data_IF_207507644059
#
_entry.id   IF_207507644059
#
_cell.length_a   1.000
_cell.length_b   1.000
_cell.length_c   1.000
_cell.angle_alpha   90.00
_cell.angle_beta   90.00
_cell.angle_gamma   90.00
#
_symmetry.space_group_name_H-M   'P 1'
#
loop_
_entity.id
_entity.type
_entity.pdbx_description
1 polymer ?
#
# COMPACT_ATOMS: atom_id res chain seq x y z
N UNK A 1 -7.77 -11.39 -0.04
CA UNK A 1 -7.20 -11.79 -1.37
C UNK A 1 -6.21 -11.85 -0.63
N UNK A 2 -5.23 -12.97 -1.83
CA UNK A 2 -4.01 -13.81 -1.62
C UNK A 2 -2.89 -12.90 -1.09
N UNK A 3 -1.92 -13.17 -0.13
CA UNK A 3 -0.69 -12.23 0.56
C UNK A 3 0.15 -12.74 -0.14
N UNK A 4 0.36 -11.90 -1.04
CA UNK A 4 1.98 -12.16 -2.08
C UNK A 4 3.16 -12.43 -1.32
N UNK A 5 3.80 -12.03 -0.40
CA UNK A 5 5.27 -12.13 0.72
C UNK A 5 4.83 -13.73 0.75
N UNK A 6 3.71 -14.29 1.38
CA UNK A 6 3.64 -15.96 2.00
C UNK A 6 3.85 -16.72 0.37
N UNK A 7 2.45 -16.09 -0.39
CA UNK A 7 2.52 -17.15 -1.81
C UNK A 7 3.76 -17.36 -2.95
N UNK A 8 4.50 -15.81 -2.93
CA UNK A 8 5.48 -16.07 -3.72
C UNK A 8 6.73 -17.06 -3.17
N UNK A 9 6.83 -17.08 -1.70
CA UNK A 9 7.75 -18.04 -1.58
C UNK A 9 7.70 -19.14 -1.21
N UNK A 10 6.41 -19.86 -1.59
CA UNK A 10 5.56 -21.11 -1.37
C UNK A 10 5.61 -21.40 -0.04
N UNK A 11 5.29 -20.62 0.72
CA UNK A 11 4.53 -20.67 1.95
C UNK A 11 3.08 -20.51 2.26
N UNK A 12 2.02 -20.42 0.97
CA UNK A 12 0.94 -20.81 0.99
C UNK A 12 0.27 -19.43 1.36
N UNK A 13 -0.83 -19.36 0.64
CA UNK A 13 -1.73 -17.69 0.55
C UNK A 13 -2.13 -17.12 1.81
N UNK A 14 -1.79 -17.36 2.69
CA UNK A 14 -2.10 -16.73 4.31
C UNK A 14 -2.97 -15.06 3.96
N UNK A 15 -4.11 -15.42 3.68
CA UNK A 15 -4.97 -14.16 3.52
C UNK A 15 -4.96 -13.40 4.14
N UNK A 16 -4.75 -11.85 3.61
CA UNK A 16 -5.19 -10.42 4.75
C UNK A 16 -5.98 -9.72 4.36
N UNK A 17 -6.30 -8.74 4.96
CA UNK A 17 -7.36 -7.52 4.29
C UNK A 17 -6.56 -6.61 3.65
N UNK A 18 -7.31 -5.92 2.87
CA UNK A 18 -6.33 -5.12 1.77
C UNK A 18 -7.23 -3.97 1.75
N UNK A 19 -6.01 -2.68 2.06
CA UNK A 19 -6.85 -1.55 1.94
C UNK A 19 -6.79 -0.07 0.87
N UNK A 20 -7.64 0.51 0.36
CA UNK A 20 -6.84 1.08 -0.42
C UNK A 20 -6.26 2.65 0.04
N UNK A 21 -5.06 2.93 0.37
CA UNK A 21 -5.06 4.27 1.20
C UNK A 21 -4.63 5.20 0.24
N UNK A 22 -4.63 6.61 0.61
CA UNK A 22 -4.43 7.45 -0.50
C UNK A 22 -3.37 8.90 0.41
N UNK A 23 -2.37 8.97 -0.89
CA UNK A 23 -1.19 9.98 0.01
C UNK A 23 -1.84 11.17 -1.17
N UNK A 24 -1.32 12.54 -0.21
CA UNK A 24 -1.13 13.61 -1.35
C UNK A 24 0.54 13.10 -2.29
N UNK A 25 0.39 13.89 -3.35
CA UNK A 25 1.70 14.04 -4.38
C UNK A 25 2.58 13.80 -3.88
N UNK A 26 2.67 15.23 -2.99
CA UNK A 26 3.90 16.13 -2.06
C UNK A 26 4.44 14.99 -0.81
N UNK A 27 3.40 14.09 -0.53
CA UNK A 27 4.04 13.65 0.43
C UNK A 27 4.79 12.20 -0.13
N UNK A 28 4.68 11.67 -1.16
CA UNK A 28 5.54 10.62 -2.59
C UNK A 28 6.56 11.77 -2.73
N UNK A 29 6.48 12.49 -4.08
CA UNK A 29 7.85 13.17 -4.63
C UNK A 29 8.00 14.14 -4.10
N UNK A 30 7.63 15.13 -2.69
CA UNK A 30 7.91 15.82 -2.33
C UNK A 30 7.28 17.37 -3.16
N UNK A 31 8.12 18.39 -2.59
CA UNK A 31 7.55 19.96 -2.78
C UNK A 31 7.35 20.57 -4.19
N UNK A 32 7.75 19.78 -5.09
CA UNK A 32 7.72 19.97 -6.88
C UNK A 32 6.59 19.13 -7.48
N UNK A 33 5.78 18.03 -6.73
CA UNK A 33 4.62 17.87 -6.84
C UNK A 33 3.77 18.30 -7.28
N UNK A 34 2.99 17.96 -8.12
CA UNK A 34 1.37 18.50 -8.54
C UNK A 34 0.79 18.55 -7.46
N UNK A 35 0.08 19.85 -6.69
CA UNK A 35 -0.57 19.54 -5.80
C UNK A 35 -1.70 19.16 -5.91
N UNK A 36 -2.49 18.98 -6.83
CA UNK A 36 -3.74 18.27 -6.94
C UNK A 36 -3.47 16.83 -7.69
N UNK A 37 -2.50 16.09 -7.56
CA UNK A 37 -2.18 14.74 -7.55
C UNK A 37 -2.51 13.97 -6.30
N UNK A 38 -2.77 13.12 -6.44
CA UNK A 38 -3.16 12.33 -5.42
C UNK A 38 -2.77 10.91 -5.62
N UNK A 39 -2.10 10.15 -4.57
CA UNK A 39 -1.68 8.55 -5.20
C UNK A 39 -2.37 7.70 -4.53
N UNK A 40 -3.19 6.35 -4.89
CA UNK A 40 -3.78 5.40 -3.90
C UNK A 40 -3.11 4.29 -4.00
N UNK A 41 -2.87 3.69 -3.22
CA UNK A 41 -1.59 2.49 -3.22
C UNK A 41 -2.99 1.28 -2.53
N UNK A 42 -3.20 0.11 -3.04
CA UNK A 42 -3.54 -1.15 -2.18
C UNK A 42 -2.64 -1.85 -1.31
N UNK A 43 -2.46 -1.70 0.05
CA UNK A 43 -1.47 -2.17 1.02
C UNK A 43 -2.20 -3.30 1.82
N UNK A 44 -2.00 -4.46 1.96
CA UNK A 44 -2.42 -5.41 2.99
C UNK A 44 -2.42 -5.13 4.03
N UNK A 45 -2.67 -5.41 4.99
CA UNK A 45 -2.76 -5.19 7.36
C UNK A 45 -1.64 -5.18 7.40
N UNK A 46 -0.98 -5.98 7.43
CA UNK A 46 0.66 -6.18 8.02
C UNK A 46 1.93 -4.98 7.14
N UNK A 47 1.04 -4.27 6.05
CA UNK A 47 2.07 -3.15 5.49
C UNK A 47 1.64 -1.60 6.14
N UNK A 48 0.74 -2.08 7.02
CA UNK A 48 0.45 -0.78 7.82
C UNK A 48 0.50 -0.64 9.44
N UNK A 49 0.76 0.48 9.92
CA UNK A 49 1.04 1.24 11.48
C UNK A 49 0.08 2.34 11.46
N UNK A 50 -0.82 2.33 12.81
CA UNK A 50 -0.79 3.57 13.31
C UNK A 50 0.16 4.62 13.31
N UNK A 51 -0.63 5.80 12.22
CA UNK A 51 0.18 7.24 12.43
C UNK A 51 0.56 7.69 13.63
#
# INVERSE_FOLDING_TARGET
FVFPDSNAHGKGENPQWVYTVVFDGAEIWGEGADPTLSVSIDAWESYLEPA
#
